data_IF_437634892608
#
_entry.id   IF_437634892608
#
_cell.length_a   1.000
_cell.length_b   1.000
_cell.length_c   1.000
_cell.angle_alpha   90.00
_cell.angle_beta   90.00
_cell.angle_gamma   90.00
#
_symmetry.space_group_name_H-M   'P 1'
#
loop_
_entity.id
_entity.type
_entity.pdbx_description
1 polymer ?
#
# COMPACT_ATOMS: atom_id res chain seq x y z
N UNK A 1 -0.34 4.17 -11.91
CA UNK A 1 0.84 3.31 -10.99
C UNK A 1 1.18 4.40 -9.64
N UNK A 2 2.29 4.29 -9.26
CA UNK A 2 2.13 5.05 -7.70
C UNK A 2 2.13 6.52 -7.73
N UNK A 3 2.86 6.75 -8.92
CA UNK A 3 3.16 8.08 -9.16
C UNK A 3 1.63 8.58 -9.79
N UNK A 4 0.99 8.46 -10.41
CA UNK A 4 -0.35 8.99 -11.03
C UNK A 4 -1.65 8.72 -9.68
N UNK A 5 -1.05 7.54 -8.70
CA UNK A 5 -1.97 7.60 -7.19
C UNK A 5 -1.68 8.79 -6.53
N UNK A 6 -0.60 8.90 -6.36
CA UNK A 6 -0.33 9.94 -5.70
C UNK A 6 -0.28 11.47 -6.06
N UNK A 7 -0.34 11.55 -7.31
CA UNK A 7 -0.10 12.91 -8.05
C UNK A 7 -0.92 14.05 -7.27
N UNK A 8 -0.57 15.16 -7.32
CA UNK A 8 -1.21 16.54 -6.80
C UNK A 8 -1.21 16.99 -5.43
N UNK A 9 -0.40 15.43 -4.02
CA UNK A 9 -0.57 15.26 -3.05
C UNK A 9 0.73 15.87 -2.11
N UNK A 10 1.68 15.65 -3.18
CA UNK A 10 2.81 16.06 -2.70
C UNK A 10 3.79 14.72 -1.89
N UNK A 11 2.97 13.61 -1.68
CA UNK A 11 3.48 12.35 -1.22
C UNK A 11 3.93 11.14 -2.33
N UNK A 12 4.47 11.82 -3.74
CA UNK A 12 4.74 10.72 -4.39
C UNK A 12 5.81 9.66 -4.30
N UNK A 13 6.85 10.81 -3.67
CA UNK A 13 8.16 10.25 -3.32
C UNK A 13 7.77 9.60 -2.61
N UNK A 14 7.46 9.83 -1.35
CA UNK A 14 7.62 9.08 0.01
C UNK A 14 6.56 8.21 -0.17
N UNK A 15 5.44 7.86 -1.12
CA UNK A 15 4.81 6.71 -1.69
C UNK A 15 6.08 5.43 -2.52
N UNK A 16 6.96 5.99 -2.85
CA UNK A 16 7.62 5.19 -4.00
C UNK A 16 8.62 4.61 -3.14
N UNK A 17 9.35 5.24 -1.86
CA UNK A 17 10.33 4.87 -0.79
C UNK A 17 9.58 3.77 -0.14
N UNK A 18 8.37 3.70 0.65
CA UNK A 18 7.30 3.23 1.39
C UNK A 18 7.17 1.76 0.63
N UNK A 19 6.83 1.72 -0.88
CA UNK A 19 6.72 1.04 -1.45
C UNK A 19 7.84 -0.41 -1.94
N UNK A 20 9.37 0.52 -2.52
CA UNK A 20 10.47 -0.20 -2.37
C UNK A 20 10.96 -0.58 -1.15
N UNK A 21 10.76 -0.03 0.10
CA UNK A 21 11.06 -0.91 1.08
C UNK A 21 10.46 -1.92 1.71
N UNK A 22 8.93 -1.81 1.55
CA UNK A 22 8.02 -2.84 1.79
C UNK A 22 8.19 -4.45 0.95
N UNK A 23 8.42 -4.19 -0.38
CA UNK A 23 8.35 -5.04 -1.07
C UNK A 23 9.55 -5.20 -2.60
N UNK A 24 10.47 -4.40 -2.39
CA UNK A 24 11.08 -3.93 -3.65
C UNK A 24 10.28 -3.83 -4.96
N UNK A 25 8.93 -3.26 -4.47
CA UNK A 25 7.78 -3.16 -5.57
C UNK A 25 7.56 -4.32 -6.53
N UNK A 26 7.47 -5.54 -5.55
CA UNK A 26 6.92 -6.69 -6.10
C UNK A 26 5.52 -7.08 -5.54
N UNK A 27 4.59 -6.71 -6.68
CA UNK A 27 3.05 -7.32 -6.38
C UNK A 27 2.82 -8.68 -5.57
N UNK A 28 3.73 -9.79 -6.02
CA UNK A 28 3.55 -11.00 -5.41
C UNK A 28 4.21 -11.21 -3.78
N UNK A 29 5.19 -10.09 -3.33
CA UNK A 29 5.58 -10.44 -2.42
C UNK A 29 4.63 -10.47 -0.62
N UNK A 30 4.61 -11.79 0.02
CA UNK A 30 4.71 -12.39 0.86
C UNK A 30 5.55 -12.03 2.27
N UNK A 31 4.64 -11.53 3.24
CA UNK A 31 5.93 -11.94 4.43
C UNK A 31 5.74 -12.90 4.89
N UNK A 32 6.17 -13.43 4.89
CA UNK A 32 6.53 -15.08 5.94
C UNK A 32 6.20 -15.25 7.30
N UNK A 33 6.40 -14.00 8.26
CA UNK A 33 5.53 -13.88 9.40
C UNK A 33 4.57 -13.32 9.66
N UNK A 34 3.83 -12.52 8.74
CA UNK A 34 2.42 -11.95 8.96
C UNK A 34 1.48 -11.80 7.77
N UNK A 35 0.42 -11.16 7.52
CA UNK A 35 -0.34 -11.50 6.70
C UNK A 35 0.12 -10.43 6.05
N UNK A 36 1.07 -9.22 5.90
CA UNK A 36 1.00 -8.39 5.02
C UNK A 36 1.64 -9.19 3.71
N UNK A 37 0.94 -8.49 2.58
CA UNK A 37 0.92 -8.91 1.16
C UNK A 37 1.28 -7.65 -0.05
N UNK A 38 1.45 -7.90 -1.09
CA UNK A 38 1.88 -6.82 -2.53
C UNK A 38 2.75 -5.65 -2.23
N UNK A 39 2.12 -4.93 -3.06
CA UNK A 39 3.54 -3.83 -3.14
C UNK A 39 3.48 -2.80 -1.68
N UNK A 40 2.61 -2.48 -0.86
CA UNK A 40 2.72 -1.79 0.09
C UNK A 40 2.63 -2.96 1.31
N UNK A 41 2.52 -4.25 1.15
CA UNK A 41 2.42 -5.35 2.82
C UNK A 41 1.50 -4.96 3.47
N UNK A 42 0.41 -4.30 2.65
CA UNK A 42 -0.97 -4.11 3.92
C UNK A 42 -1.15 -5.92 4.47
N UNK A 43 -1.77 -5.54 5.67
CA UNK A 43 -1.93 -6.84 5.85
C UNK A 43 -3.36 -7.20 6.16
N UNK A 44 -3.99 -8.48 6.77
CA UNK A 44 -5.18 -9.15 5.78
C UNK A 44 -6.65 -8.12 6.64
N UNK A 45 -6.01 -7.69 7.88
CA UNK A 45 -7.77 -7.30 8.86
C UNK A 45 -7.49 -5.39 7.92
N UNK A 46 -6.41 -5.15 7.60
CA UNK A 46 -6.43 -3.53 7.61
C UNK A 46 -7.07 -3.69 5.78
N UNK A 47 -6.52 -4.98 4.67
CA UNK A 47 -7.14 -5.34 3.82
C UNK A 47 -8.51 -5.42 3.64
N UNK A 48 -8.82 -5.91 4.25
CA UNK A 48 -10.36 -5.70 4.89
C UNK A 48 -11.47 -4.79 5.02
N UNK A 49 -10.46 -4.11 5.99
CA UNK A 49 -11.44 -2.54 6.15
C UNK A 49 -11.55 -1.67 5.12
N UNK A 50 -10.34 -1.60 3.89
CA UNK A 50 -10.42 -0.94 3.14
C UNK A 50 -10.21 -1.17 1.34
N UNK A 51 -10.36 -2.39 1.33
CA UNK A 51 -10.29 -2.68 0.35
C UNK A 51 -12.09 -2.76 -0.13
N UNK A 52 -12.20 -2.59 -1.46
CA UNK A 52 -13.85 -2.95 -2.28
C UNK A 52 -13.84 -4.74 -2.75
N UNK A 53 -15.03 -4.42 -2.76
CA UNK A 53 -15.88 -5.90 -3.33
C UNK A 53 -14.72 -6.00 -4.73
N UNK A 54 -13.87 -7.37 -5.22
CA UNK A 54 -13.67 -7.41 -6.29
C UNK A 54 -11.63 -7.21 -6.21
N UNK A 55 -11.42 -6.02 -5.75
CA UNK A 55 -10.02 -5.82 -5.43
C UNK A 55 -9.14 -6.79 -5.02
N UNK A 56 -8.35 -7.45 -5.69
CA UNK A 56 -7.00 -8.50 -5.24
C UNK A 56 -5.61 -7.74 -4.53
N UNK A 57 -5.72 -8.11 -3.43
CA UNK A 57 -3.86 -7.75 -2.75
C UNK A 57 -3.33 -7.98 -3.57
N UNK A 58 -2.66 -9.31 -4.49
CA UNK A 58 -1.88 -9.42 -5.49
C UNK A 58 -1.88 -8.43 -6.73
N UNK A 59 -3.03 -7.81 -6.80
CA UNK A 59 -2.98 -6.88 -8.33
C UNK A 59 -2.30 -5.58 -7.53
N UNK A 60 -1.63 -5.41 -8.36
CA UNK A 60 -0.56 -4.01 -7.88
C UNK A 60 -1.65 -3.09 -7.90
N UNK A 61 -2.39 -2.75 -8.88
CA UNK A 61 -2.74 -0.94 -9.07
C UNK A 61 -3.99 -1.34 -7.71
N UNK A 62 -4.69 -2.64 -7.50
CA UNK A 62 -5.48 -2.43 -6.45
C UNK A 62 -5.29 -2.10 -5.35
N UNK A 63 -3.84 -2.88 -4.78
CA UNK A 63 -2.70 -2.89 -3.52
C UNK A 63 -2.42 -1.61 -3.74
N UNK A 64 -1.94 -0.68 -4.28
CA UNK A 64 -1.44 0.88 -4.59
C UNK A 64 -3.24 1.60 -4.41
N UNK A 65 -4.14 1.37 -4.79
CA UNK A 65 -5.50 2.21 -4.23
C UNK A 65 -5.79 1.82 -3.16
N UNK A 66 -5.58 0.74 -2.80
CA UNK A 66 -5.91 0.16 -1.24
C UNK A 66 -5.08 1.21 0.24
N UNK A 67 -3.69 0.90 -0.24
CA UNK A 67 -2.74 2.05 0.49
C UNK A 67 -3.05 3.21 0.01
N UNK A 68 -3.32 3.86 -0.80
CA UNK A 68 -4.00 5.39 -0.84
C UNK A 68 -5.07 5.49 0.15
N UNK A 69 -6.12 4.81 -0.02
CA UNK A 69 -7.33 5.10 1.19
C UNK A 69 -6.78 5.02 2.50
N UNK A 70 -5.95 4.01 2.85
CA UNK A 70 -5.58 3.89 4.35
C UNK A 70 -4.51 5.26 4.70
N UNK A 71 -4.04 5.89 3.70
CA UNK A 71 -3.17 6.64 3.85
C UNK A 71 -4.11 7.94 4.12
N UNK A 72 -5.26 8.22 2.91
CA UNK A 72 -6.34 9.10 3.19
C UNK A 72 -7.11 9.14 4.83
N UNK A 73 -7.26 7.95 5.11
CA UNK A 73 -7.74 7.88 6.04
C UNK A 73 -7.14 7.90 7.47
N UNK A 74 -5.60 7.87 7.28
CA UNK A 74 -4.84 7.97 8.74
C UNK A 74 -4.70 9.46 8.51
N UNK A 75 -5.54 10.25 7.97
CA UNK A 75 -5.10 12.12 7.73
C UNK A 75 -3.80 12.12 7.18
N UNK A 76 -3.27 11.49 6.12
CA UNK A 76 -2.45 11.76 5.24
C UNK A 76 -1.09 11.18 6.01
N UNK A 77 -1.11 10.40 7.08
CA UNK A 77 0.04 10.00 7.81
C UNK A 77 0.55 8.55 6.77
N UNK A 78 1.68 8.34 6.99
CA UNK A 78 2.52 7.17 6.63
C UNK A 78 2.85 6.25 8.07
N UNK A 79 2.19 6.42 9.18
CA UNK A 79 2.23 5.82 10.38
C UNK A 79 2.17 4.01 10.47
N UNK A 80 1.06 3.70 9.13
CA UNK A 80 0.83 2.53 9.16
C UNK A 80 1.89 1.55 8.64
N UNK A 81 3.14 2.23 7.74
CA UNK A 81 4.22 1.21 7.29
C UNK A 81 5.18 1.50 8.23
N UNK A 82 6.06 0.48 8.34
CA UNK A 82 7.30 0.47 9.48
C UNK A 82 8.52 1.04 8.40
N UNK A 83 8.15 1.03 7.03
CA UNK A 83 9.00 1.52 6.44
C UNK A 83 9.37 3.01 5.91
N UNK A 84 9.05 3.97 7.59
CA UNK A 84 9.14 5.58 7.07
C UNK A 84 9.69 6.28 7.82
#
# INVERSE_FOLDING_TARGET
>A
MIIDQFDGTGHKEKALSVAKCESGFNPKAKNPTSSASGVFQIIRSTWNAYAEAGESVWNPRDNIRVAYRIWLASGRSWRQWVCV
#
